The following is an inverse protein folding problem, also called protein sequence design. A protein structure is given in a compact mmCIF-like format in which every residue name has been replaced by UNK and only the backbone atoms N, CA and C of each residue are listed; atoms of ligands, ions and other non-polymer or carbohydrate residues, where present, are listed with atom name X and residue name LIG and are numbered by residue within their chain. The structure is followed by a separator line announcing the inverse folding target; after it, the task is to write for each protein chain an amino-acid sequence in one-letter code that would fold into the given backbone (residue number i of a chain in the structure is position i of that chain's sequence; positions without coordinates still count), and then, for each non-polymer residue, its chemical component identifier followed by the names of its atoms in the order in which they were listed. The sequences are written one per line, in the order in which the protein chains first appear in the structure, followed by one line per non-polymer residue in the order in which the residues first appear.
data_IF_169885596814
#
_entry.id   IF_169885596814
#
_cell.length_a   1.000
_cell.length_b   1.000
_cell.length_c   1.000
_cell.angle_alpha   90.00
_cell.angle_beta   90.00
_cell.angle_gamma   90.00
#
_symmetry.space_group_name_H-M   'P 1'
#
loop_
_entity.id
_entity.type
_entity.pdbx_description
1 polymer ?
#
# COMPACT_ATOMS: atom_id res chain seq x y z
N UNK A 1 -2.49 -4.05 -21.76
CA UNK A 1 -1.18 -3.40 -21.76
C UNK A 1 -1.68 -2.06 -21.40
N UNK A 2 -0.65 -1.07 -20.21
CA UNK A 2 -1.07 0.32 -20.29
C UNK A 2 0.26 1.08 -20.23
N UNK A 3 0.00 2.04 -20.90
CA UNK A 3 1.12 3.32 -20.71
C UNK A 3 1.04 4.16 -19.65
N UNK A 4 2.07 4.21 -19.25
CA UNK A 4 2.05 5.81 -17.83
C UNK A 4 3.37 6.61 -18.43
N UNK A 5 3.15 8.01 -18.17
CA UNK A 5 4.17 8.76 -17.67
C UNK A 5 4.84 9.05 -16.37
N UNK A 6 6.10 9.78 -16.28
CA UNK A 6 6.59 9.96 -15.05
C UNK A 6 5.57 10.46 -13.68
N UNK A 7 5.44 10.00 -12.99
CA UNK A 7 3.94 10.62 -11.51
C UNK A 7 4.47 11.62 -11.06
N UNK A 8 5.62 11.90 -10.84
CA UNK A 8 5.81 13.35 -10.20
C UNK A 8 6.09 14.39 -11.10
N UNK A 9 5.81 14.39 -12.77
CA UNK A 9 5.24 15.68 -13.68
C UNK A 9 3.93 15.16 -13.99
N UNK A 10 3.46 13.88 -14.13
CA UNK A 10 2.11 14.03 -15.27
C UNK A 10 0.97 13.40 -14.53
N UNK A 11 0.77 13.29 -12.48
CA UNK A 11 0.64 12.24 -12.20
C UNK A 11 -0.34 11.16 -12.47
N UNK A 12 0.32 10.68 -13.35
CA UNK A 12 0.31 9.05 -13.86
C UNK A 12 0.30 8.40 -12.89
N UNK A 13 -0.66 6.78 -12.79
CA UNK A 13 -0.97 5.78 -11.90
C UNK A 13 -1.23 5.29 -12.18
N UNK A 14 -1.54 3.60 -11.82
CA UNK A 14 -2.42 2.59 -12.02
C UNK A 14 -3.33 2.52 -10.20
N UNK A 15 -4.02 1.91 -10.41
CA UNK A 15 -4.81 1.71 -9.28
C UNK A 15 -4.88 -0.26 -9.40
N UNK A 16 -4.74 -1.41 -9.02
CA UNK A 16 -4.87 -2.18 -9.12
C UNK A 16 -5.97 -2.97 -7.66
N UNK A 17 -7.19 -3.35 -7.79
CA UNK A 17 -7.72 -4.29 -6.88
C UNK A 17 -8.34 -5.25 -7.94
N UNK A 18 -8.76 -6.26 -6.75
CA UNK A 18 -9.63 -7.09 -7.43
C UNK A 18 -11.23 -6.49 -7.23
N UNK A 19 -11.56 -5.49 -6.42
CA UNK A 19 -13.04 -4.96 -6.49
C UNK A 19 -13.09 -3.58 -5.66
N UNK A 20 -12.39 -2.42 -6.65
CA UNK A 20 -12.22 -1.33 -5.86
C UNK A 20 -13.71 -0.87 -5.62
N UNK A 21 -14.02 -0.20 -4.48
CA UNK A 21 -15.35 0.16 -3.72
C UNK A 21 -15.54 1.85 -4.17
N UNK A 22 -14.39 2.41 -5.22
CA UNK A 22 -14.23 3.75 -5.46
C UNK A 22 -14.42 4.91 -4.21
N UNK A 23 -13.35 4.83 -3.77
CA UNK A 23 -12.43 5.14 -2.70
C UNK A 23 -11.37 5.33 -2.13
N UNK A 24 -10.47 6.42 -1.97
CA UNK A 24 -9.12 5.74 -1.07
C UNK A 24 -9.04 5.26 -0.01
N UNK A 25 -10.25 4.60 0.83
CA UNK A 25 -10.12 3.99 1.63
C UNK A 25 -10.62 2.39 1.73
N UNK A 26 -9.85 1.46 0.55
CA UNK A 26 -9.29 0.16 0.15
C UNK A 26 -8.21 -0.28 0.26
N UNK A 27 -8.45 -1.49 -0.13
CA UNK A 27 -6.72 -2.24 -0.40
C UNK A 27 -6.59 -2.62 -1.86
N UNK A 28 -5.36 -1.97 -2.44
CA UNK A 28 -5.55 -2.18 -4.16
C UNK A 28 -3.68 -2.11 -4.04
N UNK A 29 -2.90 -2.20 -5.27
CA UNK A 29 -1.72 -2.11 -5.45
C UNK A 29 -1.70 -0.68 -6.14
N UNK A 30 -0.93 0.17 -6.04
CA UNK A 30 -0.78 1.25 -6.54
C UNK A 30 0.62 1.12 -7.49
N UNK A 31 0.65 1.66 -8.43
CA UNK A 31 1.75 1.04 -9.45
C UNK A 31 2.04 2.75 -9.83
N UNK A 32 3.22 3.19 -10.25
CA UNK A 32 3.96 4.10 -11.11
C UNK A 32 5.21 4.28 -11.44
N UNK A 33 5.43 4.96 -12.43
CA UNK A 33 6.66 5.42 -12.99
C UNK A 33 7.45 6.08 -11.68
N UNK A 34 8.65 5.74 -10.96
CA UNK A 34 8.83 6.45 -10.33
C UNK A 34 10.42 7.05 -11.04
N UNK A 35 10.72 8.82 -11.45
CA UNK A 35 11.92 9.04 -12.00
C UNK A 35 12.46 9.81 -10.79
N UNK A 36 14.07 10.29 -10.57
CA UNK A 36 14.86 10.70 -9.67
C UNK A 36 15.30 12.19 -9.88
N UNK A 37 14.07 12.81 -10.77
CA UNK A 37 13.85 14.21 -10.75
C UNK A 37 12.70 14.92 -10.17
N UNK A 38 12.68 16.06 -10.62
CA UNK A 38 11.77 16.94 -10.13
C UNK A 38 11.75 16.86 -8.20
N UNK A 39 10.75 16.48 -7.48
CA UNK A 39 10.53 16.77 -6.21
C UNK A 39 11.77 15.62 -5.60
N UNK A 40 11.82 14.42 -6.38
CA UNK A 40 12.58 13.34 -5.59
C UNK A 40 14.03 13.91 -6.31
N UNK A 41 14.63 14.55 -7.19
CA UNK A 41 16.02 14.59 -7.49
C UNK A 41 16.83 14.92 -6.15
N UNK A 42 16.30 15.84 -4.93
CA UNK A 42 17.51 15.83 -3.99
C UNK A 42 17.56 15.28 -3.24
N UNK A 43 16.19 14.01 -2.97
CA UNK A 43 16.78 12.69 -2.27
C UNK A 43 17.61 11.90 -2.86
N UNK A 44 17.22 11.83 -4.25
CA UNK A 44 18.78 11.02 -5.36
C UNK A 44 20.03 11.49 -5.41
N UNK A 45 20.21 12.57 -5.09
CA UNK A 45 21.79 13.36 -5.24
C UNK A 45 22.27 13.78 -3.88
N UNK A 46 21.40 13.31 -3.21
CA UNK A 46 21.93 14.31 -1.56
C UNK A 46 22.26 12.74 -0.81
N UNK A 47 22.75 12.54 0.27
CA UNK A 47 23.27 11.67 1.33
C UNK A 47 22.89 12.57 2.48
N UNK A 48 22.01 12.77 3.13
CA UNK A 48 21.53 13.93 4.22
C UNK A 48 22.34 13.03 5.43
N UNK A 49 23.01 14.19 6.66
CA UNK A 49 23.84 13.79 7.49
C UNK A 49 23.39 13.65 8.38
N UNK A 50 23.23 11.63 9.11
CA UNK A 50 22.45 11.23 9.93
C UNK A 50 21.64 9.84 9.04
N UNK A 51 21.33 9.92 8.02
CA UNK A 51 20.75 9.04 7.29
C UNK A 51 21.62 7.95 6.47
N UNK A 52 23.02 8.61 5.81
CA UNK A 52 23.85 7.84 5.42
C UNK A 52 23.86 7.27 3.72
N UNK A 53 22.36 7.50 3.76
CA UNK A 53 22.03 7.03 2.26
C UNK A 53 20.92 7.87 1.31
N UNK A 54 21.22 8.10 0.02
CA UNK A 54 20.36 8.68 -0.69
C UNK A 54 18.92 7.64 -1.25
N UNK A 55 17.77 8.17 -1.97
CA UNK A 55 16.98 7.27 -2.63
C UNK A 55 17.34 6.89 -4.04
N UNK A 56 16.41 6.21 -4.57
CA UNK A 56 17.13 5.54 -6.00
C UNK A 56 17.07 6.70 -7.26
N UNK A 57 18.25 6.29 -7.26
CA UNK A 57 19.03 7.11 -9.18
C UNK A 57 18.98 6.81 -10.33
N UNK A 58 17.79 6.22 -10.27
CA UNK A 58 17.30 5.11 -11.58
C UNK A 58 16.05 5.38 -11.35
N UNK A 59 15.40 5.62 -13.11
CA UNK A 59 14.07 5.48 -13.02
C UNK A 59 13.60 3.86 -13.26
N UNK A 60 12.65 3.91 -12.44
CA UNK A 60 11.92 2.36 -12.06
C UNK A 60 10.30 2.20 -11.55
N UNK A 61 9.57 1.30 -12.15
CA UNK A 61 8.32 1.10 -11.27
C UNK A 61 8.31 0.99 -10.70
N UNK A 62 7.90 1.67 -9.57
CA UNK A 62 7.34 2.06 -7.94
C UNK A 62 6.09 1.37 -7.96
N UNK A 63 5.87 -0.20 -6.74
CA UNK A 63 4.82 -0.56 -6.21
C UNK A 63 4.77 -0.68 -5.21
N UNK A 64 3.29 0.35 -4.47
CA UNK A 64 3.02 -0.01 -3.15
C UNK A 64 1.48 -0.84 -2.98
N UNK A 65 1.87 -1.70 -1.90
CA UNK A 65 0.77 -2.09 -1.36
C UNK A 65 -0.13 -1.07 -0.63
N UNK A 66 -1.25 -0.71 -0.92
CA UNK A 66 -1.80 -0.23 0.06
C UNK A 66 -3.15 -0.47 0.85
N UNK A 67 -3.34 -0.64 2.01
CA UNK A 67 -4.72 -0.89 2.35
C UNK A 67 -5.10 -0.16 3.92
N UNK A 68 -6.46 0.72 3.55
CA UNK A 68 -6.74 1.97 3.61
C UNK A 68 -8.08 1.72 4.45
N UNK A 69 -8.09 0.43 4.95
CA UNK A 69 -9.71 -0.01 5.47
C UNK A 69 -10.06 0.52 7.13
N UNK A 70 -11.32 0.77 6.63
CA UNK A 70 -11.88 1.66 7.90
C UNK A 70 -12.06 0.62 8.94
N UNK A 71 -11.77 1.38 10.33
CA UNK A 71 -12.46 0.55 11.36
C UNK A 71 -13.39 1.10 12.26
N UNK A 72 -14.25 0.59 13.18
CA UNK A 72 -15.28 1.81 14.13
C UNK A 72 -15.63 0.97 15.02
N UNK A 73 -15.41 1.89 16.26
CA UNK A 73 -15.40 1.20 17.54
C UNK A 73 -15.45 2.67 18.73
N UNK A 74 -16.03 2.74 19.70
CA UNK A 74 -15.88 3.28 20.74
C UNK A 74 -14.73 4.81 20.83
N UNK A 75 -14.03 5.04 19.68
CA UNK A 75 -13.27 5.61 19.74
C UNK A 75 -11.82 5.86 21.29
N UNK A 76 -11.18 6.74 21.00
CA UNK A 76 -10.05 6.64 21.88
C UNK A 76 -10.52 6.18 23.35
N UNK A 77 -9.72 5.19 23.81
CA UNK A 77 -9.58 4.76 24.97
C UNK A 77 -8.56 5.04 25.86
N UNK A 78 -8.34 6.34 26.86
CA UNK A 78 -6.70 6.11 26.94
C UNK A 78 -6.15 6.81 25.30
N UNK A 79 -5.35 6.32 25.55
CA UNK A 79 -4.02 6.71 24.55
C UNK A 79 -4.24 6.04 23.02
N UNK A 80 -5.24 4.77 23.12
CA UNK A 80 -5.20 3.91 22.01
C UNK A 80 -6.38 4.07 21.17
N UNK A 81 -7.09 4.08 19.81
CA UNK A 81 -7.92 3.69 19.42
C UNK A 81 -8.66 2.42 19.47
N UNK A 82 -9.87 2.21 20.07
CA UNK A 82 -10.35 0.82 20.59
C UNK A 82 -11.34 0.49 19.27
N UNK A 83 -10.51 -0.38 18.40
CA UNK A 83 -11.56 -1.16 17.53
C UNK A 83 -12.52 -2.20 17.83
N UNK A 84 -13.87 -2.39 16.98
CA UNK A 84 -14.88 -3.02 17.50
C UNK A 84 -14.95 -4.26 16.05
N UNK A 85 -14.73 -3.59 14.93
CA UNK A 85 -15.31 -4.24 13.78
C UNK A 85 -14.44 -3.49 12.42
N UNK A 86 -14.16 -3.97 11.82
CA UNK A 86 -14.04 -3.43 9.98
C UNK A 86 -14.98 -2.73 9.20
N UNK A 87 -15.25 -1.68 8.20
CA UNK A 87 -16.20 -1.60 7.74
C UNK A 87 -16.18 -2.28 6.15
N UNK A 88 -17.39 -2.40 5.87
CA UNK A 88 -17.36 -3.16 4.68
C UNK A 88 -16.90 -2.22 3.76
N UNK A 89 -16.65 -3.26 2.06
CA UNK A 89 -16.16 -2.49 0.94
C UNK A 89 -17.71 -1.61 0.31
N UNK A 90 -19.04 -2.39 1.15
CA UNK A 90 -20.47 -1.15 0.31
C UNK A 90 -20.43 -0.73 1.59
N UNK A 91 -20.11 -0.91 2.96
CA UNK A 91 -20.34 -0.05 3.75
C UNK A 91 -19.40 1.61 3.70
N UNK A 92 -17.97 1.25 3.56
CA UNK A 92 -16.89 2.49 2.94
C UNK A 92 -17.64 3.39 1.92
N UNK A 93 -17.93 2.37 0.57
CA UNK A 93 -18.64 2.85 -0.76
C UNK A 93 -19.82 3.82 -0.11
N UNK A 94 -20.48 3.31 0.33
CA UNK A 94 -22.06 4.37 1.11
C UNK A 94 -21.96 5.25 1.76
N UNK A 95 -21.14 5.40 2.87
CA UNK A 95 -20.42 5.95 3.80
C UNK A 95 -21.49 5.79 4.49
N UNK A 96 -21.94 4.59 4.43
CA UNK A 96 -23.26 4.17 6.17
C UNK A 96 -22.37 3.36 7.12
N UNK A 97 -22.13 3.91 8.09
CA UNK A 97 -21.31 3.45 9.13
C UNK A 97 -22.23 3.19 10.36
N UNK A 98 -22.21 2.24 11.19
CA UNK A 98 -22.63 1.82 12.42
C UNK A 98 -22.91 3.21 13.46
N UNK A 99 -24.00 3.72 13.99
CA UNK A 99 -23.96 5.02 14.59
C UNK A 99 -23.27 4.93 16.19
N UNK A 100 -23.86 3.36 16.35
CA UNK A 100 -23.64 2.66 17.69
C UNK A 100 -22.67 1.16 17.26
N UNK A 101 -21.50 1.22 18.58
CA UNK A 101 -20.95 -0.08 18.71
C UNK A 101 -21.42 -0.57 19.98
N UNK A 102 -20.63 -1.81 20.34
CA UNK A 102 -20.54 -2.31 21.65
C UNK A 102 -19.46 -2.79 21.96
N UNK A 103 -18.84 -1.83 23.01
CA UNK A 103 -17.07 -2.18 23.30
C UNK A 103 -17.06 -2.61 25.36
N UNK A 104 -16.92 -4.00 25.71
CA UNK A 104 -16.99 -4.49 26.76
C UNK A 104 -18.14 -4.37 27.07
N UNK A 105 -19.29 -4.72 26.20
CA UNK A 105 -20.63 -4.80 26.69
C UNK A 105 -21.18 -3.27 27.04
N UNK A 106 -20.58 -2.37 26.75
CA UNK A 106 -21.14 -1.10 27.21
C UNK A 106 -21.41 -0.52 25.19
N UNK A 107 -22.78 0.17 25.25
CA UNK A 107 -22.78 1.04 24.16
C UNK A 107 -22.13 2.24 24.12
N UNK A 108 -21.31 2.46 22.78
CA UNK A 108 -20.91 4.16 22.88
C UNK A 108 -21.29 4.44 21.17
N UNK A 109 -21.36 5.94 20.83
CA UNK A 109 -21.52 6.60 19.60
C UNK A 109 -20.00 5.80 19.09
N UNK A 110 -20.00 5.15 18.19
CA UNK A 110 -19.20 5.20 16.92
C UNK A 110 -18.30 5.71 16.40
N UNK A 111 -16.84 5.76 16.21
CA UNK A 111 -16.10 6.63 15.73
C UNK A 111 -15.48 6.27 14.63
N UNK A 112 -15.07 6.45 14.21
CA UNK A 112 -13.98 5.42 12.62
C UNK A 112 -12.67 6.15 12.97
N UNK A 113 -11.90 5.24 12.42
CA UNK A 113 -10.12 5.19 11.85
C UNK A 113 -10.12 4.58 10.72
N UNK A 114 -8.53 4.91 10.37
CA UNK A 114 -7.98 4.04 9.52
C UNK A 114 -7.47 3.32 10.19
N UNK A 115 -7.64 1.98 10.23
CA UNK A 115 -7.01 0.49 10.87
C UNK A 115 -5.25 0.55 11.14
N UNK A 116 -5.22 0.43 9.43
CA UNK A 116 -3.76 0.13 9.13
C UNK A 116 -3.15 1.81 9.64
N UNK A 117 -1.55 1.38 9.82
CA UNK A 117 -0.47 2.16 10.30
C UNK A 117 0.78 1.56 9.84
N UNK A 118 1.34 2.61 9.31
CA UNK A 118 3.12 3.09 8.96
C UNK A 118 3.43 3.36 10.11
N UNK A 119 3.08 3.68 11.14
CA UNK A 119 3.50 4.38 12.44
C UNK A 119 3.37 3.08 13.58
N UNK A 120 4.62 3.49 14.70
CA UNK A 120 4.27 2.77 15.94
C UNK A 120 3.28 3.32 16.99
N UNK A 121 3.04 4.25 16.69
CA UNK A 121 2.04 5.11 17.79
C UNK A 121 0.65 5.33 17.41
N UNK A 122 0.16 5.02 18.76
CA UNK A 122 -1.36 4.90 18.12
C UNK A 122 -2.27 4.07 16.99
N UNK A 123 -1.66 3.09 16.95
CA UNK A 123 -2.36 1.67 16.06
C UNK A 123 -4.18 1.95 17.22
N UNK A 124 -4.82 1.14 16.14
CA UNK A 124 -5.64 0.28 16.67
C UNK A 124 -5.76 -1.02 17.11
N UNK A 125 -5.87 -1.29 18.34
CA UNK A 125 -5.08 -2.37 19.46
C UNK A 125 -5.83 -3.16 19.62
N UNK A 126 -7.34 -3.10 19.48
CA UNK A 126 -8.19 -4.29 20.99
C UNK A 126 -8.98 -5.29 20.71
N UNK A 127 -9.54 -5.35 19.25
CA UNK A 127 -10.10 -6.34 19.14
C UNK A 127 -9.91 -7.12 17.68
N UNK A 128 -9.30 -6.29 16.81
CA UNK A 128 -8.87 -6.80 15.09
C UNK A 128 -6.79 -6.93 15.34
N UNK A 129 -6.64 -7.88 16.22
CA UNK A 129 -4.99 -8.46 16.51
C UNK A 129 -4.69 -8.95 14.90
N UNK A 130 -3.97 -7.71 14.01
CA UNK A 130 -2.82 -7.74 12.91
C UNK A 130 -2.03 -6.15 12.80
N UNK A 131 -0.84 -6.53 12.62
CA UNK A 131 0.24 -5.38 11.93
C UNK A 131 -0.09 -5.05 10.37
N UNK A 132 -0.95 -3.94 10.07
CA UNK A 132 -1.12 -4.27 8.89
C UNK A 132 -0.35 -2.41 8.52
N UNK A 133 0.31 -2.37 7.24
CA UNK A 133 0.72 -1.47 7.21
C UNK A 133 -0.25 -0.47 6.17
N UNK A 134 -0.20 0.71 6.37
CA UNK A 134 -1.01 1.47 5.67
C UNK A 134 -0.42 1.94 3.59
N UNK A 135 0.55 1.90 3.78
CA UNK A 135 1.69 2.05 2.88
C UNK A 135 2.73 0.85 2.51
N UNK A 136 2.76 -0.06 1.73
CA UNK A 136 4.28 -1.00 2.31
C UNK A 136 4.60 -1.19 0.96
N UNK A 137 6.13 -0.44 0.57
CA UNK A 137 6.33 -0.85 -0.60
C UNK A 137 6.68 -1.94 -0.74
N UNK A 138 5.66 -2.83 -2.56
CA UNK A 138 6.57 -3.89 -2.59
C UNK A 138 8.27 -4.08 -3.17
N UNK A 139 9.27 -4.42 -2.55
CA UNK A 139 10.14 -4.48 -3.23
C UNK A 139 10.48 -5.65 -3.91
N UNK A 140 10.99 -5.08 -5.51
CA UNK A 140 10.76 -5.55 -6.60
C UNK A 140 12.04 -7.29 -6.38
N UNK A 141 12.45 -7.41 -5.34
CA UNK A 141 13.12 -8.72 -5.09
C UNK A 141 12.65 -9.10 -4.07
N UNK A 142 11.19 -9.14 -4.23
CA UNK A 142 10.53 -10.10 -3.36
C UNK A 142 10.16 -10.10 -2.00
N UNK A 143 11.26 -9.64 -1.37
CA UNK A 143 11.36 -10.05 0.40
C UNK A 143 11.67 -8.98 0.81
N UNK A 144 10.50 -8.50 1.93
CA UNK A 144 10.57 -7.90 2.80
C UNK A 144 11.70 -7.60 3.53
N UNK A 145 12.57 -6.12 3.68
CA UNK A 145 13.52 -6.06 4.17
C UNK A 145 13.61 -4.75 5.08
N UNK A 146 11.99 -4.33 4.58
CA UNK A 146 12.20 -2.66 5.45
C UNK A 146 12.24 -3.41 6.68
N UNK A 147 11.61 -4.34 7.40
CA UNK A 147 11.72 -4.02 8.99
C UNK A 147 12.73 -4.29 9.84
N UNK A 148 13.89 -3.63 9.09
CA UNK A 148 15.11 -3.01 9.69
C UNK A 148 15.28 -2.00 9.93
N UNK A 149 16.18 -1.60 11.19
CA UNK A 149 16.11 0.25 11.52
C UNK A 149 17.83 0.44 10.26
N UNK A 150 17.03 1.46 10.04
CA UNK A 150 17.93 1.96 8.94
C UNK A 150 17.68 1.57 7.32
N UNK A 151 16.83 0.49 7.17
CA UNK A 151 16.38 0.11 6.04
C UNK A 151 15.73 1.32 5.26
N UNK A 152 16.31 1.52 3.87
CA UNK A 152 15.60 2.68 2.75
C UNK A 152 15.44 2.18 1.51
N UNK A 153 14.82 2.83 0.73
CA UNK A 153 14.47 2.24 -0.71
C UNK A 153 15.50 2.80 -1.80
N UNK A 154 16.27 1.51 -2.11
CA UNK A 154 17.06 1.90 -3.50
C UNK A 154 16.65 1.04 -4.67
N UNK A 155 17.72 1.19 -5.74
CA UNK A 155 17.57 0.74 -6.87
C UNK A 155 16.53 -0.19 -6.96
N UNK A 156 17.81 -1.27 -6.65
CA UNK A 156 16.95 -2.88 -6.52
C UNK A 156 15.28 -2.85 -5.83
N UNK A 157 14.60 -1.99 -5.41
CA UNK A 157 13.70 -2.20 -5.16
C UNK A 157 12.53 -1.36 -6.28
N UNK A 158 12.92 -0.98 -7.20
CA UNK A 158 12.50 -0.64 -8.27
C UNK A 158 12.01 -1.66 -9.44
N UNK A 159 10.90 -2.24 -9.99
CA UNK A 159 11.41 -3.28 -11.23
C UNK A 159 11.33 -1.98 -12.20
N UNK A 160 12.23 -2.66 -12.76
CA UNK A 160 12.72 -2.50 -14.77
C UNK A 160 12.31 -3.47 -15.63
N UNK A 161 12.67 -3.00 -16.68
CA UNK A 161 12.29 -3.74 -18.07
C UNK A 161 12.70 -4.95 -17.74
N UNK A 162 11.43 -6.14 -17.95
CA UNK A 162 11.43 -7.47 -17.92
C UNK A 162 11.63 -7.53 -16.64
N UNK A 163 11.28 -7.53 -15.65
CA UNK A 163 10.86 -7.89 -14.30
C UNK A 163 9.07 -8.01 -14.15
N UNK A 164 8.58 -8.85 -13.35
CA UNK A 164 7.26 -9.60 -13.20
C UNK A 164 6.90 -9.64 -11.75
N UNK A 165 5.89 -8.82 -11.59
CA UNK A 165 5.50 -9.19 -10.12
C UNK A 165 4.33 -10.60 -10.67
N UNK A 166 4.74 -10.91 -9.12
CA UNK A 166 3.32 -11.80 -9.04
C UNK A 166 3.14 -12.44 -7.26
N UNK A 167 2.02 -13.15 -6.59
CA UNK A 167 1.85 -13.02 -5.88
C UNK A 167 2.84 -14.19 -4.95
N UNK A 168 3.14 -15.15 -5.88
CA UNK A 168 3.77 -16.21 -6.20
C UNK A 168 5.56 -15.99 -5.67
N UNK A 169 5.79 -14.54 -6.08
CA UNK A 169 6.88 -13.95 -5.87
C UNK A 169 7.44 -13.20 -4.87
N UNK A 170 6.19 -12.62 -4.45
CA UNK A 170 5.95 -11.27 -3.65
C UNK A 170 5.13 -11.53 -2.08
N UNK A 171 4.72 -12.94 -1.70
CA UNK A 171 3.75 -12.88 -0.82
C UNK A 171 3.95 -12.18 0.48
N UNK A 172 5.53 -12.21 0.90
CA UNK A 172 5.97 -11.67 2.05
C UNK A 172 5.56 -9.94 2.07
N UNK A 173 4.57 -9.32 1.16
CA UNK A 173 4.29 -8.11 0.98
C UNK A 173 2.33 -8.15 1.34
N UNK A 174 2.07 -9.29 1.44
CA UNK A 174 0.45 -9.64 1.40
C UNK A 174 -0.15 -10.43 2.61
N UNK A 175 -0.70 -10.08 3.27
CA UNK A 175 -1.19 -11.01 4.84
C UNK A 175 -1.97 -12.08 3.74
N UNK A 176 -1.51 -13.39 4.55
CA UNK A 176 -1.79 -14.48 3.73
C UNK A 176 -2.42 -14.87 2.20
N UNK A 177 -1.71 -14.04 1.63
CA UNK A 177 -1.39 -14.19 0.33
C UNK A 177 -2.92 -13.62 -0.51
N UNK A 178 -3.26 -12.64 0.37
CA UNK A 178 -4.71 -12.62 -0.38
C UNK A 178 -5.26 -11.02 0.09
N UNK A 179 -6.04 -10.18 -0.57
CA UNK A 179 -6.62 -9.23 0.04
C UNK A 179 -7.34 -9.04 1.56
N UNK A 180 -7.82 -8.40 1.39
CA UNK A 180 -8.29 -8.15 2.80
C UNK A 180 -9.72 -8.74 2.79
N UNK A 181 -10.37 -8.28 1.94
CA UNK A 181 -11.83 -8.95 1.92
C UNK A 181 -11.71 -10.63 1.64
N UNK A 182 -10.50 -11.12 1.83
CA UNK A 182 -10.44 -13.04 1.50
C UNK A 182 -10.28 -13.11 -0.31
N UNK A 183 -10.46 -11.99 -0.99
CA UNK A 183 -10.16 -12.04 -2.56
C UNK A 183 -8.51 -12.79 -2.88
N UNK A 184 -8.65 -13.63 -3.97
CA UNK A 184 -6.97 -14.25 -4.50
C UNK A 184 -6.36 -12.98 -4.86
N UNK A 185 -5.03 -12.93 -5.20
CA UNK A 185 -4.43 -11.84 -5.75
C UNK A 185 -3.85 -12.47 -7.14
N UNK A 186 -4.87 -12.28 -8.22
CA UNK A 186 -4.32 -13.53 -9.72
C UNK A 186 -3.87 -12.84 -10.59
N UNK A 187 -3.20 -12.47 -10.19
CA UNK A 187 -2.61 -11.69 -11.85
C UNK A 187 -0.90 -11.26 -11.57
N UNK A 188 -0.59 -11.14 -12.58
CA UNK A 188 0.68 -10.78 -13.20
C UNK A 188 0.67 -9.75 -13.28
N UNK A 189 1.78 -8.91 -13.62
CA UNK A 189 2.22 -7.43 -13.48
C UNK A 189 3.65 -7.64 -14.54
N UNK A 190 3.63 -7.11 -15.90
CA UNK A 190 5.19 -7.56 -16.68
C UNK A 190 5.32 -5.75 -16.70
N UNK A 191 6.87 -5.38 -16.59
CA UNK A 191 7.56 -4.71 -16.93
C UNK A 191 7.93 -4.74 -18.84
N UNK A 192 6.60 -4.37 -19.46
CA UNK A 192 7.86 -4.78 -20.81
C UNK A 192 8.65 -3.75 -21.89
N UNK A 193 8.45 -2.53 -21.08
CA UNK A 193 9.42 -1.27 -21.15
C UNK A 193 9.83 -0.40 -20.52
N UNK A 194 10.91 0.10 -20.04
CA UNK A 194 10.78 1.18 -19.26
C UNK A 194 11.49 2.59 -19.92
N UNK A 195 11.51 3.69 -19.76
CA UNK A 195 12.44 4.85 -19.99
C UNK A 195 12.29 5.63 -18.88
N UNK A 196 12.80 6.82 -18.49
CA UNK A 196 13.06 7.81 -17.81
C UNK A 196 11.14 8.27 -18.33
N UNK A 197 10.96 8.55 -19.39
CA UNK A 197 9.66 9.65 -19.97
C UNK A 197 8.56 8.37 -19.73
N UNK A 198 8.28 7.59 -19.93
CA UNK A 198 7.62 6.52 -19.85
C UNK A 198 7.86 5.22 -20.06
N UNK A 199 6.79 4.25 -19.28
CA UNK A 199 6.96 3.01 -18.73
C UNK A 199 5.30 2.23 -19.73
N UNK A 200 5.69 0.80 -20.27
CA UNK A 200 5.05 -0.05 -20.74
C UNK A 200 4.59 -1.35 -19.89
N UNK A 201 3.34 -1.49 -19.34
CA UNK A 201 3.25 -2.54 -18.21
C UNK A 201 1.90 -3.29 -19.20
N UNK A 202 2.07 -4.67 -18.63
CA UNK A 202 1.09 -5.70 -19.20
C UNK A 202 0.82 -6.52 -17.98
N UNK A 203 -0.62 -7.05 -17.82
CA UNK A 203 -1.42 -7.45 -16.64
C UNK A 203 -2.33 -8.88 -17.28
N UNK A 204 -1.75 -9.96 -16.87
CA UNK A 204 -2.93 -10.66 -16.93
C UNK A 204 -3.46 -11.49 -15.40
N UNK A 205 -4.61 -12.05 -16.20
CA UNK A 205 -5.18 -12.75 -14.84
C UNK A 205 -3.98 -14.22 -14.86
N UNK A 206 -4.11 -15.13 -13.74
CA UNK A 206 -3.64 -16.23 -13.39
C UNK A 206 -4.45 -17.27 -13.07
N UNK A 207 -5.32 -18.07 -14.01
CA UNK A 207 -6.97 -18.06 -13.81
C UNK A 207 -6.38 -19.49 -12.47
N UNK A 208 -7.39 -19.27 -11.66
CA UNK A 208 -7.21 -20.25 -10.63
C UNK A 208 -8.49 -21.76 -11.32
#
# INVERSE_FOLDING_TARGET
TITINPSQENGDCILLADSWNGTGFDEYILIELYTPDGLNRQDAETVYEGYGHALPSEPGIRMWHVDFRLAYGPGFQGSNFMDVDYLTDEQTAAGEYPEYCIYNGTPYKSALCVSASNSNYMRSLSAIENQFNALQLIQAGGDYTFGSLGAHMTDDDLFHEGDEFSIGTHSDFFKNEKFNNGASIDFVISVDSLSADQATLSFRRVNG
#
